data_IF_518270630768
#
_entry.id   IF_518270630768
#
_cell.length_a   1.000
_cell.length_b   1.000
_cell.length_c   1.000
_cell.angle_alpha   90.00
_cell.angle_beta   90.00
_cell.angle_gamma   90.00
#
_symmetry.space_group_name_H-M   'P 1'
#
loop_
_entity.id
_entity.type
_entity.pdbx_description
1 polymer ?
#
# COMPACT_ATOMS: atom_id res chain seq x y z
N UNK A 1 -6.20 14.76 6.98
CA UNK A 1 -5.51 14.52 8.24
C UNK A 1 -3.52 14.35 8.61
N UNK A 2 -2.71 14.72 9.44
CA UNK A 2 -1.53 15.06 9.32
C UNK A 2 -1.17 13.58 9.60
N UNK A 3 -0.45 13.07 8.04
CA UNK A 3 0.20 11.29 8.20
C UNK A 3 1.52 11.41 8.76
N UNK A 4 1.56 10.84 9.55
CA UNK A 4 3.39 9.65 9.75
C UNK A 4 3.62 9.54 8.36
N UNK A 5 5.06 9.36 8.46
CA UNK A 5 6.60 9.30 7.78
C UNK A 5 7.23 8.74 8.19
N UNK A 6 8.10 7.69 7.83
CA UNK A 6 9.76 7.86 7.27
C UNK A 6 9.96 8.17 6.60
N UNK A 7 11.45 8.91 6.57
CA UNK A 7 12.08 9.41 5.36
C UNK A 7 13.20 8.85 5.72
N UNK A 8 13.76 8.42 4.15
CA UNK A 8 15.32 8.29 3.93
C UNK A 8 16.04 9.44 2.81
N UNK A 9 17.20 8.96 2.87
CA UNK A 9 17.70 10.08 1.93
C UNK A 9 17.49 11.25 1.54
N UNK A 10 18.03 11.79 0.18
CA UNK A 10 17.84 13.20 -0.27
C UNK A 10 17.63 12.96 -1.85
N UNK A 11 17.11 14.32 -2.22
CA UNK A 11 17.17 14.16 -3.80
C UNK A 11 15.69 14.61 -4.42
N UNK A 12 15.16 13.70 -5.04
CA UNK A 12 13.97 13.77 -5.64
C UNK A 12 12.19 12.98 -5.06
N UNK A 13 11.38 13.70 -4.94
CA UNK A 13 10.79 13.42 -3.86
C UNK A 13 9.87 11.92 -4.64
N UNK A 14 9.52 10.93 -3.50
CA UNK A 14 9.17 9.45 -3.84
C UNK A 14 8.67 9.15 -2.82
N UNK A 15 6.58 8.89 -3.01
CA UNK A 15 6.38 8.47 -1.52
C UNK A 15 5.78 6.93 -1.67
N UNK A 16 5.60 6.12 -0.76
CA UNK A 16 5.49 4.52 -0.59
C UNK A 16 4.60 4.90 -0.07
N UNK A 17 3.23 4.13 -0.96
CA UNK A 17 2.27 3.61 0.14
C UNK A 17 1.54 2.41 -0.13
N UNK A 18 2.03 1.73 1.58
CA UNK A 18 1.54 0.21 1.73
C UNK A 18 -0.03 -0.07 1.79
N UNK A 19 -0.33 -1.16 1.25
CA UNK A 19 -1.48 -1.97 0.95
C UNK A 19 -2.00 -2.35 2.91
N UNK A 20 -3.60 -2.82 2.92
CA UNK A 20 -4.30 -3.15 3.84
C UNK A 20 -3.34 -3.68 5.18
N UNK A 21 -3.54 -3.19 6.02
CA UNK A 21 -3.03 -4.05 7.16
C UNK A 21 -1.95 -3.43 6.90
N UNK A 22 -0.94 -2.98 6.51
CA UNK A 22 0.74 -2.38 6.00
C UNK A 22 0.79 -1.25 6.81
N UNK A 23 2.40 -0.34 7.03
CA UNK A 23 2.75 0.34 8.00
C UNK A 23 4.10 0.69 6.92
N UNK A 24 4.65 1.93 6.89
CA UNK A 24 5.56 2.59 7.08
C UNK A 24 7.15 1.26 7.05
N UNK A 25 7.21 0.78 7.98
CA UNK A 25 7.65 -0.19 8.74
C UNK A 25 8.11 -1.46 8.09
N UNK A 26 7.30 -1.97 6.72
CA UNK A 26 6.96 -2.85 5.65
C UNK A 26 8.02 -2.47 4.63
N UNK A 27 8.05 -0.96 4.34
CA UNK A 27 9.14 -0.40 2.96
C UNK A 27 10.46 -0.15 3.40
N UNK A 28 11.07 0.01 4.79
CA UNK A 28 11.98 0.69 5.13
C UNK A 28 12.98 -0.42 4.17
N UNK A 29 12.96 -1.68 3.62
CA UNK A 29 14.13 -2.38 3.22
C UNK A 29 14.13 -2.05 1.99
N UNK A 30 13.08 -1.59 0.80
CA UNK A 30 13.64 -1.33 -0.11
C UNK A 30 13.91 0.34 -0.08
N UNK A 31 12.95 0.73 0.49
CA UNK A 31 13.14 2.41 0.80
C UNK A 31 14.74 3.04 0.89
N UNK A 32 15.33 2.48 1.64
CA UNK A 32 16.82 2.06 1.79
C UNK A 32 17.64 2.79 0.55
N UNK A 33 17.48 1.58 -0.40
CA UNK A 33 17.93 0.84 -1.95
C UNK A 33 17.61 1.76 -2.52
N UNK A 34 15.85 2.25 -2.54
CA UNK A 34 16.05 3.24 -3.66
C UNK A 34 16.41 4.78 -3.06
N UNK A 35 16.52 5.20 -1.77
CA UNK A 35 17.09 6.43 -1.58
C UNK A 35 18.45 6.50 -1.91
N UNK A 36 19.26 5.35 -2.25
CA UNK A 36 20.75 5.51 -2.57
C UNK A 36 20.71 5.83 -3.78
N UNK A 37 19.45 5.60 -4.89
CA UNK A 37 19.41 5.87 -6.53
C UNK A 37 19.28 7.47 -6.55
N UNK A 38 18.98 8.12 -5.87
CA UNK A 38 18.99 9.49 -5.47
C UNK A 38 17.76 10.43 -5.61
N UNK A 39 16.82 9.29 -4.50
CA UNK A 39 15.53 9.84 -4.06
C UNK A 39 15.48 10.18 -2.72
N UNK A 40 14.44 10.96 -2.37
CA UNK A 40 14.03 11.75 -0.95
C UNK A 40 12.84 10.71 -0.54
N UNK A 41 13.03 9.44 -0.35
CA UNK A 41 11.77 8.16 -0.23
C UNK A 41 10.76 8.26 1.25
N UNK A 42 9.87 8.49 1.19
CA UNK A 42 8.78 9.12 2.04
C UNK A 42 7.51 7.55 2.03
N UNK A 43 8.10 6.58 3.30
CA UNK A 43 7.21 5.35 3.29
C UNK A 43 5.85 6.24 4.46
N UNK A 44 5.04 6.47 3.80
CA UNK A 44 3.60 6.93 4.43
C UNK A 44 2.55 5.56 5.67
N UNK A 45 2.32 6.28 6.14
CA UNK A 45 1.35 5.20 7.39
C UNK A 45 0.08 5.91 6.78
N UNK A 46 -0.76 5.60 6.22
CA UNK A 46 -1.99 5.68 5.60
C UNK A 46 -3.29 6.02 6.86
N UNK A 47 -4.32 7.06 6.68
CA UNK A 47 -5.37 7.07 7.61
C UNK A 47 -5.93 5.58 8.21
N UNK A 48 -5.77 5.32 9.51
CA UNK A 48 -6.12 4.37 10.36
C UNK A 48 -5.19 3.12 10.11
N UNK A 49 -3.62 2.96 9.53
CA UNK A 49 -2.48 2.65 9.74
C UNK A 49 -1.15 3.29 10.63
N UNK A 50 -0.48 1.95 11.19
CA UNK A 50 0.87 2.34 11.41
C UNK A 50 0.60 3.90 13.00
N UNK A 51 1.45 4.72 12.69
CA UNK A 51 1.44 5.58 13.37
C UNK A 51 0.50 6.89 13.09
N UNK A 52 -0.27 6.74 11.95
CA UNK A 52 -1.46 7.60 11.41
C UNK A 52 -2.49 8.11 12.36
N UNK A 53 -3.07 9.18 12.48
CA UNK A 53 -4.07 9.10 13.00
C UNK A 53 -5.64 8.38 12.13
N UNK A 54 -6.48 7.99 13.76
CA UNK A 54 -7.24 6.89 13.38
C UNK A 54 -8.50 7.88 13.19
N UNK A 55 -9.38 7.50 11.95
CA UNK A 55 -10.53 8.19 11.61
C UNK A 55 -11.81 7.13 11.31
N UNK A 56 -13.16 7.21 12.06
CA UNK A 56 -14.02 6.67 11.24
C UNK A 56 -13.92 6.45 10.05
N UNK A 57 -13.97 7.42 9.43
CA UNK A 57 -13.61 7.35 7.99
C UNK A 57 -13.12 6.42 7.41
N UNK A 58 -13.05 5.87 5.85
CA UNK A 58 -12.00 4.84 5.28
C UNK A 58 -12.22 4.62 3.84
N UNK A 59 -12.41 5.72 2.92
CA UNK A 59 -12.18 6.07 1.60
C UNK A 59 -11.28 6.65 1.09
N UNK A 60 -11.01 5.48 -0.23
CA UNK A 60 -10.00 6.44 -1.01
C UNK A 60 -9.98 7.92 -1.26
N UNK A 61 -10.97 8.72 -1.78
CA UNK A 61 -10.83 9.92 -1.46
C UNK A 61 -10.77 10.59 -0.56
N UNK A 62 -10.88 10.46 0.81
CA UNK A 62 -10.35 10.28 2.07
C UNK A 62 -8.46 10.28 2.25
N UNK A 63 -8.50 9.29 1.72
CA UNK A 63 -6.69 8.94 1.84
C UNK A 63 -6.27 9.74 1.25
N UNK A 64 -6.62 10.09 -0.14
CA UNK A 64 -6.17 11.04 -1.08
C UNK A 64 -5.92 12.45 -0.48
N UNK A 65 -7.53 12.87 -0.33
CA UNK A 65 -7.05 13.99 0.48
C UNK A 65 -6.26 14.58 2.04
N UNK A 66 -5.69 13.36 2.32
CA UNK A 66 -4.65 13.32 3.38
C UNK A 66 -3.19 13.28 2.52
N UNK A 67 -3.00 13.07 1.69
CA UNK A 67 -1.94 12.57 0.88
C UNK A 67 -1.56 13.87 0.15
N UNK A 68 -2.64 14.73 -0.72
CA UNK A 68 -2.63 15.86 -1.23
C UNK A 68 -2.29 17.00 0.12
N UNK A 69 -2.94 17.14 1.16
CA UNK A 69 -2.65 17.92 2.30
C UNK A 69 -0.85 17.35 2.58
N UNK A 70 -0.49 16.01 3.01
CA UNK A 70 1.41 15.85 3.09
C UNK A 70 2.02 16.87 2.21
N UNK A 71 1.51 16.22 1.21
CA UNK A 71 2.51 17.00 -0.30
C UNK A 71 2.44 18.77 -0.38
N UNK A 72 1.42 19.37 0.21
CA UNK A 72 1.22 21.08 0.34
C UNK A 72 1.98 20.93 1.91
N UNK A 73 2.12 20.46 2.95
CA UNK A 73 2.66 21.34 4.03
C UNK A 73 4.53 20.83 3.33
N UNK A 74 4.85 19.91 2.89
CA UNK A 74 6.07 19.29 2.72
C UNK A 74 6.63 20.16 1.23
N UNK A 75 5.85 21.17 0.47
CA UNK A 75 5.89 22.50 0.05
C UNK A 75 6.32 21.67 -1.72
N UNK A 76 6.14 20.11 -1.82
CA UNK A 76 6.03 19.62 -3.16
C UNK A 76 5.25 19.78 -4.51
N UNK A 77 5.57 20.22 -5.60
CA UNK A 77 5.04 20.29 -6.48
C UNK A 77 4.57 19.11 -7.78
N UNK A 78 5.71 18.29 -7.60
CA UNK A 78 5.21 17.19 -8.66
C UNK A 78 6.16 16.04 -7.64
N UNK A 79 5.48 15.07 -7.34
CA UNK A 79 6.04 13.84 -6.52
C UNK A 79 5.80 12.32 -7.17
N UNK A 80 7.06 11.43 -7.68
CA UNK A 80 6.97 9.96 -7.95
C UNK A 80 6.19 9.75 -6.82
N UNK A 81 5.46 8.19 -7.44
CA UNK A 81 5.32 7.31 -6.30
C UNK A 81 5.16 5.74 -6.40
N UNK A 82 5.02 5.19 -5.39
CA UNK A 82 4.73 3.58 -5.24
C UNK A 82 3.85 3.28 -4.77
N UNK A 83 2.74 2.85 -5.24
CA UNK A 83 1.78 2.57 -4.38
C UNK A 83 1.42 0.20 -4.48
N UNK A 84 1.39 0.05 -3.46
CA UNK A 84 1.04 -1.52 -3.27
C UNK A 84 -0.43 -1.87 -2.88
N UNK A 85 -1.49 -2.98 -3.70
CA UNK A 85 -2.35 -3.07 -3.24
C UNK A 85 -3.42 -2.31 -3.17
N UNK A 86 -3.67 -1.96 -2.00
CA UNK A 86 -5.14 -0.58 -1.73
C UNK A 86 -3.62 0.35 -1.64
N UNK A 87 -2.58 0.73 -1.26
CA UNK A 87 -2.01 1.74 -1.96
C UNK A 87 -2.00 2.50 -3.19
N UNK A 88 -1.93 1.26 -4.07
CA UNK A 88 -2.33 1.23 -5.80
C UNK A 88 -3.39 1.50 -5.66
N UNK A 89 -4.23 1.82 -5.51
CA UNK A 89 -6.15 1.96 -5.43
C UNK A 89 -5.88 3.60 -4.82
N UNK A 90 -5.12 3.78 -3.67
CA UNK A 90 -5.16 5.62 -3.52
C UNK A 90 -4.33 6.06 -4.01
N UNK A 91 -3.39 5.48 -5.12
CA UNK A 91 -3.09 6.35 -6.40
C UNK A 91 -3.71 6.21 -7.54
N UNK A 92 -4.61 5.43 -7.63
CA UNK A 92 -5.22 5.44 -9.15
C UNK A 92 -6.41 6.69 -8.63
N UNK A 93 -6.56 6.65 -7.46
CA UNK A 93 -8.02 7.44 -7.30
C UNK A 93 -7.63 9.10 -7.06
N UNK A 94 -5.62 9.20 -6.58
CA UNK A 94 -5.34 10.36 -7.02
C UNK A 94 -4.97 10.93 -8.12
N UNK A 95 -4.92 10.04 -9.31
CA UNK A 95 -4.91 10.58 -10.51
C UNK A 95 -5.99 11.06 -11.15
N UNK A 96 -7.07 10.89 -10.79
CA UNK A 96 -8.64 11.54 -10.84
C UNK A 96 -8.85 12.58 -10.19
N UNK A 97 -7.84 13.36 -8.89
CA UNK A 97 -7.64 14.20 -8.31
C UNK A 97 -7.01 15.31 -8.59
N UNK A 98 -5.89 14.78 -8.61
CA UNK A 98 -4.55 15.82 -8.91
C UNK A 98 -3.38 15.56 -9.72
N UNK A 99 -3.90 14.95 -10.92
CA UNK A 99 -2.54 14.31 -11.70
C UNK A 99 -1.83 15.02 -12.18
N UNK A 100 -1.46 16.51 -11.71
CA UNK A 100 -1.03 17.38 -12.04
C UNK A 100 0.38 17.13 -11.10
N UNK A 101 0.06 16.72 -9.76
CA UNK A 101 0.99 16.86 -8.73
C UNK A 101 2.01 15.53 -8.82
N UNK A 102 1.86 14.28 -9.79
CA UNK A 102 2.21 13.11 -10.32
C UNK A 102 3.39 13.31 -11.34
N UNK A 103 4.47 12.50 -10.81
CA UNK A 103 5.95 13.15 -11.77
C UNK A 103 5.78 11.48 -12.46
N UNK A 104 6.25 10.22 -11.28
CA UNK A 104 5.54 9.02 -11.75
C UNK A 104 4.71 7.73 -11.12
N UNK A 105 4.13 7.16 -11.62
CA UNK A 105 3.61 6.21 -10.76
C UNK A 105 3.67 4.53 -10.99
N UNK A 106 3.86 3.76 -10.25
CA UNK A 106 4.24 2.69 -9.99
C UNK A 106 2.87 1.87 -9.24
N UNK A 107 2.37 1.23 -9.93
CA UNK A 107 1.05 0.58 -8.99
C UNK A 107 1.71 -0.82 -8.95
N UNK A 108 1.48 -1.31 -8.02
CA UNK A 108 2.13 -2.81 -7.54
C UNK A 108 0.98 -4.22 -6.85
N UNK A 109 0.75 -4.71 -7.58
CA UNK A 109 -0.19 -5.58 -7.77
C UNK A 109 -1.76 -5.42 -7.29
N UNK A 110 -2.28 -4.27 -7.79
CA UNK A 110 -3.57 -4.12 -8.21
C UNK A 110 -4.14 -3.28 -9.64
N UNK A 111 -5.04 -3.85 -9.80
CA UNK A 111 -5.67 -3.21 -10.95
C UNK A 111 -6.87 -2.15 -11.09
N UNK A 112 -7.20 -2.15 -11.82
CA UNK A 112 -8.57 -1.11 -11.73
C UNK A 112 -10.14 -1.54 -11.72
N UNK A 113 -10.08 -2.45 -11.52
CA UNK A 113 -11.18 -3.74 -11.15
C UNK A 113 -12.38 -3.76 -9.94
N UNK A 114 -13.22 -3.62 -9.71
CA UNK A 114 -13.56 -4.39 -8.41
C UNK A 114 -13.11 -6.13 -8.44
N UNK A 115 -12.92 -5.86 -6.44
CA UNK A 115 -12.31 -7.14 -6.12
C UNK A 115 -13.36 -7.46 -4.98
N UNK A 116 -13.73 -8.82 -5.45
CA UNK A 116 -14.80 -9.08 -3.89
C UNK A 116 -14.24 -8.99 -2.82
N UNK A 117 -14.82 -9.02 -1.86
CA UNK A 117 -14.14 -9.01 -0.21
C UNK A 117 -13.57 -10.49 -0.16
N UNK A 118 -12.37 -10.46 0.06
CA UNK A 118 -11.59 -12.14 0.41
C UNK A 118 -11.02 -12.00 1.77
N UNK A 119 -10.69 -11.16 2.41
CA UNK A 119 -10.35 -10.76 3.84
C UNK A 119 -11.05 -11.66 5.12
N UNK A 120 -12.14 -12.54 4.55
CA UNK A 120 -12.69 -12.92 5.77
C UNK A 120 -11.91 -13.55 7.09
N UNK A 121 -11.34 -14.41 6.67
CA UNK A 121 -10.21 -15.31 7.47
C UNK A 121 -8.98 -13.97 8.42
N UNK A 122 -9.19 -13.13 7.71
CA UNK A 122 -8.11 -12.10 8.36
C UNK A 122 -9.21 -11.20 9.67
N UNK A 123 -10.53 -10.68 8.16
CA UNK A 123 -10.56 -10.28 9.71
C UNK A 123 -11.58 -10.92 10.78
N UNK A 124 -11.90 -12.28 10.76
CA UNK A 124 -12.26 -12.83 11.73
C UNK A 124 -11.08 -13.28 12.51
N UNK A 125 -9.75 -13.53 12.09
CA UNK A 125 -8.69 -13.79 13.16
C UNK A 125 -8.10 -12.53 13.72
N UNK A 126 -8.56 -11.21 13.11
CA UNK A 126 -8.56 -9.52 13.66
C UNK A 126 -8.98 -9.72 14.96
N UNK A 127 -10.81 -9.78 14.88
CA UNK A 127 -11.94 -9.65 16.20
C UNK A 127 -11.40 -10.84 16.82
N UNK A 128 -10.94 -12.27 16.70
CA UNK A 128 -11.23 -12.69 17.45
C UNK A 128 -9.77 -12.79 18.66
N UNK A 129 -8.85 -11.52 18.51
CA UNK A 129 -8.12 -11.34 19.52
C UNK A 129 -8.30 -10.82 20.29
N UNK A 130 -8.74 -10.48 21.73
CA UNK A 130 -9.16 -9.80 22.93
C UNK A 130 -7.72 -9.94 23.75
N UNK A 131 -7.16 -8.49 23.68
CA UNK A 131 -5.90 -8.21 24.72
C UNK A 131 -6.27 -7.95 25.80
N UNK A 132 -7.35 -8.02 26.57
CA UNK A 132 -7.53 -8.31 27.77
C UNK A 132 -7.28 -9.75 28.43
N UNK A 133 -7.17 -10.56 27.23
CA UNK A 133 -6.39 -11.94 27.72
C UNK A 133 -5.45 -12.49 26.97
N UNK A 134 -4.96 -12.21 25.73
CA UNK A 134 -3.84 -11.91 25.55
C UNK A 134 -2.77 -11.13 26.01
N UNK A 135 -1.98 -11.59 26.57
CA UNK A 135 -0.83 -10.18 27.83
C UNK A 135 0.39 -10.40 26.56
N UNK A 136 0.27 -11.75 25.97
CA UNK A 136 2.18 -11.76 25.22
C UNK A 136 1.84 -11.93 23.57
N UNK A 137 3.05 -10.99 23.14
CA UNK A 137 2.44 -11.59 21.22
C UNK A 137 2.62 -13.10 20.80
N UNK A 138 2.90 -14.15 21.85
CA UNK A 138 2.55 -15.43 21.35
C UNK A 138 1.33 -15.86 21.65
N UNK A 139 0.64 -15.22 22.83
CA UNK A 139 -0.91 -15.54 22.74
C UNK A 139 -1.75 -15.01 21.99
N UNK A 140 -1.44 -13.77 20.85
CA UNK A 140 -2.03 -13.62 19.58
C UNK A 140 -1.72 -14.22 18.45
N UNK A 141 -0.39 -14.51 18.49
CA UNK A 141 0.29 -15.34 17.59
C UNK A 141 -0.37 -16.44 17.62
N UNK A 142 -0.50 -17.11 18.78
CA UNK A 142 -1.82 -18.51 18.52
C UNK A 142 -2.82 -18.17 18.67
N UNK A 143 -4.13 -17.48 18.69
CA UNK A 143 -5.22 -17.00 18.10
C UNK A 143 -5.00 -17.45 16.63
N UNK A 144 -4.14 -16.06 16.03
CA UNK A 144 -4.20 -15.72 14.76
C UNK A 144 -4.20 -17.13 13.99
N UNK A 145 -3.54 -18.20 14.13
CA UNK A 145 -3.37 -19.40 13.81
C UNK A 145 -4.28 -20.07 14.18
N UNK A 146 -5.50 -20.06 14.32
CA UNK A 146 -6.72 -20.85 14.67
C UNK A 146 -7.45 -20.34 13.58
N UNK A 147 -7.15 -19.23 12.66
CA UNK A 147 -8.25 -18.72 11.70
C UNK A 147 -7.40 -18.80 10.61
N UNK A 148 -5.86 -17.98 10.38
CA UNK A 148 -4.84 -17.80 9.36
C UNK A 148 -4.13 -19.18 8.99
N UNK A 149 -3.83 -19.67 8.17
CA UNK A 149 -2.72 -20.98 7.63
C UNK A 149 -1.80 -20.62 7.75
N UNK A 150 -1.86 -19.87 6.90
CA UNK A 150 -0.45 -19.02 6.08
C UNK A 150 0.12 -18.43 7.23
N UNK A 151 1.58 -18.85 7.71
CA UNK A 151 2.61 -18.17 8.04
C UNK A 151 2.70 -16.58 8.32
N UNK A 152 3.17 -16.48 6.66
CA UNK A 152 3.71 -15.19 6.23
C UNK A 152 2.40 -14.05 6.68
N UNK A 153 1.54 -14.52 6.65
CA UNK A 153 0.18 -13.46 6.70
C UNK A 153 -0.22 -12.83 8.30
N UNK A 154 0.16 -14.44 9.01
CA UNK A 154 0.40 -14.22 10.88
C UNK A 154 1.69 -13.20 10.55
N UNK A 155 2.80 -13.25 10.39
CA UNK A 155 3.86 -12.87 10.96
C UNK A 155 3.78 -11.31 9.97
N UNK A 156 3.02 -10.96 9.39
CA UNK A 156 3.10 -9.37 8.09
C UNK A 156 2.25 -8.95 9.67
N UNK A 157 0.78 -9.71 9.72
CA UNK A 157 -0.21 -8.95 11.19
C UNK A 157 0.21 -8.69 12.37
N UNK A 158 1.42 -9.54 12.60
CA UNK A 158 1.73 -9.49 14.02
C UNK A 158 3.22 -8.13 13.87
N UNK A 159 3.51 -7.78 12.99
CA UNK A 159 4.03 -6.25 13.04
C UNK A 159 3.30 -5.47 13.27
N UNK A 160 2.05 -5.44 13.38
CA UNK A 160 1.21 -4.49 14.15
C UNK A 160 0.87 -4.05 15.29
N UNK A 161 1.06 -5.48 16.05
CA UNK A 161 1.25 -5.30 17.58
C UNK A 161 2.17 -4.67 18.66
N UNK A 162 1.51 -3.99 19.14
CA UNK A 162 2.50 -2.64 19.91
C UNK A 162 1.99 -2.91 21.57
N UNK A 163 2.82 -2.32 22.30
CA UNK A 163 2.79 -1.98 23.59
C UNK A 163 1.42 -0.59 23.45
N UNK A 164 0.31 -0.79 24.14
CA UNK A 164 -0.58 0.42 23.97
C UNK A 164 -0.58 0.93 25.11
N UNK A 165 -0.30 0.38 26.38
CA UNK A 165 0.24 0.70 27.74
C UNK A 165 1.31 0.08 28.15
N UNK A 166 1.76 0.02 29.10
CA UNK A 166 2.86 -1.23 29.61
C UNK A 166 2.47 -2.65 30.08
N UNK A 167 1.18 -2.34 30.18
CA UNK A 167 0.86 -3.66 30.76
C UNK A 167 -0.58 -4.39 29.17
N UNK A 168 -0.85 -4.00 28.42
CA UNK A 168 -1.47 -3.84 27.46
C UNK A 168 -1.20 -3.73 25.69
N UNK A 169 -0.89 -5.12 25.43
CA UNK A 169 -1.21 -4.64 23.66
C UNK A 169 -2.06 -4.19 22.86
N UNK A 170 -2.15 -4.01 21.68
CA UNK A 170 -2.95 -3.13 20.64
C UNK A 170 -2.53 -3.68 19.10
N UNK A 171 -3.58 -3.22 18.56
CA UNK A 171 -3.36 -3.18 16.90
C UNK A 171 -3.20 -1.33 16.98
N UNK A 172 -1.51 -1.31 15.70
CA UNK A 172 -1.69 -0.38 15.41
C UNK A 172 -2.34 0.34 14.40
N UNK A 173 -3.11 -0.41 13.78
CA UNK A 173 -4.16 -0.16 12.89
C UNK A 173 -5.76 0.03 13.70
N UNK A 174 -6.66 0.99 13.29
CA UNK A 174 -8.00 0.84 13.56
C UNK A 174 -8.50 0.09 12.95
N UNK A 175 -8.84 -1.80 13.88
CA UNK A 175 -9.34 -2.30 13.26
C UNK A 175 -11.14 -2.07 13.23
N UNK A 176 -11.62 -1.21 13.72
CA UNK A 176 -12.52 -1.18 13.74
C UNK A 176 -13.10 -0.26 12.56
N UNK A 177 -12.62 0.51 12.19
CA UNK A 177 -13.12 1.56 11.10
C UNK A 177 -12.71 0.88 9.66
N UNK A 178 -11.45 -0.05 9.68
CA UNK A 178 -11.22 -0.66 8.60
C UNK A 178 -12.03 -2.13 8.52
N UNK A 179 -12.72 -2.44 9.31
CA UNK A 179 -13.36 -3.72 9.22
C UNK A 179 -15.07 -2.85 8.63
N UNK A 180 -15.67 -2.15 9.66
CA UNK A 180 -16.82 -1.14 8.72
C UNK A 180 -16.63 -1.19 7.72
N UNK A 181 -16.21 -0.61 7.18
CA UNK A 181 -15.49 -0.05 6.18
C UNK A 181 -14.87 -1.11 5.24
N UNK A 182 -14.46 -2.70 5.02
CA UNK A 182 -13.73 -3.29 4.28
C UNK A 182 -13.93 -3.83 2.98
N UNK A 183 -15.72 -3.39 2.29
CA UNK A 183 -15.99 -3.46 1.35
C UNK A 183 -15.42 -2.05 0.48
N UNK A 184 -15.12 -1.41 0.79
CA UNK A 184 -14.44 -0.45 0.33
C UNK A 184 -13.31 -0.31 -1.13
N UNK A 185 -12.11 -1.51 0.31
CA UNK A 185 -10.79 -1.73 -0.10
C UNK A 185 -11.37 -2.47 -1.70
N UNK A 186 -12.04 -3.00 -2.48
CA UNK A 186 -12.30 -3.49 -3.24
C UNK A 186 -12.36 -2.74 -4.11
N UNK A 187 -12.74 -1.66 -3.93
CA UNK A 187 -13.88 -0.83 -4.88
C UNK A 187 -13.30 -0.42 -6.51
N UNK A 188 -13.97 -0.75 -7.66
CA UNK A 188 -13.18 -0.58 -8.67
C UNK A 188 -13.20 1.36 -8.85
N UNK A 189 -11.73 1.50 -9.45
CA UNK A 189 -11.30 2.97 -9.48
C UNK A 189 -11.05 3.10 -11.02
N UNK A 190 -11.50 3.86 -11.92
CA UNK A 190 -11.61 3.75 -13.22
C UNK A 190 -11.23 5.51 -13.08
N UNK A 191 -9.91 5.66 -14.00
CA UNK A 191 -9.58 6.89 -14.32
C UNK A 191 -10.24 7.70 -14.85
N UNK A 192 -10.63 9.10 -14.87
CA UNK A 192 -11.69 10.18 -15.79
C UNK A 192 -11.43 10.39 -16.70
N UNK A 193 -9.96 9.68 -17.62
CA UNK A 193 -9.68 9.88 -18.67
C UNK A 193 -8.32 9.22 -18.74
N UNK A 194 -8.18 8.98 -20.21
CA UNK A 194 -6.66 8.85 -20.94
C UNK A 194 -5.53 9.34 -20.50
N UNK A 195 -4.11 8.74 -19.96
CA UNK A 195 -3.35 9.41 -19.09
C UNK A 195 -2.30 8.80 -20.04
N UNK A 196 -1.56 9.77 -20.60
CA UNK A 196 -0.19 9.07 -21.81
C UNK A 196 0.69 9.92 -20.93
N UNK A 197 2.13 9.27 -21.54
CA UNK A 197 3.62 9.65 -20.86
C UNK A 197 3.61 10.95 -21.11
N UNK A 198 2.79 11.78 -21.68
CA UNK A 198 2.97 13.14 -21.63
C UNK A 198 2.43 13.60 -20.22
N UNK A 199 1.60 13.19 -19.77
CA UNK A 199 1.04 13.69 -18.64
C UNK A 199 1.94 13.30 -17.36
N UNK A 200 2.53 11.80 -17.19
CA UNK A 200 3.01 11.00 -16.40
C UNK A 200 3.56 9.91 -16.89
N UNK A 201 4.61 9.13 -16.37
CA UNK A 201 4.98 7.25 -17.06
C UNK A 201 4.04 6.77 -15.76
N UNK A 202 3.71 5.42 -16.44
CA UNK A 202 2.60 4.79 -15.29
C UNK A 202 3.41 3.73 -15.45
N UNK A 203 3.66 2.68 -14.14
CA UNK A 203 4.64 1.31 -14.12
C UNK A 203 3.48 0.73 -13.84
N UNK A 204 2.75 -0.65 -14.50
CA UNK A 204 2.46 -1.60 -13.46
C UNK A 204 3.57 -2.92 -13.14
N UNK A 205 3.24 -3.13 -12.30
CA UNK A 205 4.16 -4.38 -11.68
C UNK A 205 3.33 -5.84 -11.24
N UNK A 206 3.28 -6.78 -11.38
CA UNK A 206 2.67 -8.06 -10.70
C UNK A 206 3.42 -9.01 -10.45
N UNK A 207 3.22 -9.74 -9.57
CA UNK A 207 3.61 -10.56 -9.32
C UNK A 207 3.08 -11.82 -10.43
N UNK A 208 4.01 -13.20 -10.70
CA UNK A 208 3.66 -14.12 -11.57
C UNK A 208 2.63 -15.23 -11.12
N UNK A 209 2.51 -15.30 -9.85
CA UNK A 209 1.33 -16.03 -8.82
C UNK A 209 -0.17 -15.19 -8.62
N UNK A 210 0.26 -14.50 -8.66
CA UNK A 210 -0.63 -12.62 -8.21
C UNK A 210 -1.66 -13.51 -9.60
N UNK A 211 -3.01 -13.26 -8.17
CA UNK A 211 -4.28 -13.21 -9.03
C UNK A 211 -5.02 -11.46 -9.32
N UNK A 212 -4.06 -10.84 -9.01
CA UNK A 212 -4.81 -9.37 -8.31
C UNK A 212 -4.79 -9.09 -9.96
N UNK A 213 -3.75 -8.55 -11.02
CA UNK A 213 -3.62 -8.17 -12.40
C UNK A 213 -3.82 -9.45 -13.37
N UNK A 214 -4.52 -9.91 -13.66
CA UNK A 214 -4.83 -11.23 -14.96
C UNK A 214 -4.19 -10.52 -16.63
N UNK A 215 -3.90 -11.27 -17.48
CA UNK A 215 -3.72 -11.05 -18.43
C UNK A 215 -5.11 -10.28 -19.37
N UNK A 216 -6.34 -11.06 -18.89
CA UNK A 216 -7.73 -10.80 -19.35
C UNK A 216 -7.72 -8.80 -18.47
N UNK A 217 -7.27 -8.73 -17.35
CA UNK A 217 -7.82 -7.40 -17.12
C UNK A 217 -6.89 -6.19 -17.81
N UNK A 218 -5.86 -6.43 -18.75
CA UNK A 218 -4.88 -5.62 -19.36
C UNK A 218 -5.52 -4.95 -20.43
N UNK A 219 -6.53 -5.67 -21.10
CA UNK A 219 -7.52 -4.58 -21.99
C UNK A 219 -7.50 -3.48 -22.00
N UNK A 220 -8.91 -3.92 -20.23
CA UNK A 220 -9.49 -2.31 -19.38
C UNK A 220 -8.12 -1.44 -19.10
N UNK A 221 -7.35 -1.85 -18.39
CA UNK A 221 -6.01 -0.88 -18.25
C UNK A 221 -5.45 -0.15 -18.98
N UNK A 222 -5.00 -0.53 -20.33
CA UNK A 222 -4.30 -0.07 -21.50
C UNK A 222 -5.55 1.01 -22.02
N UNK A 223 -6.59 0.72 -21.86
CA UNK A 223 -7.71 1.81 -22.59
C UNK A 223 -7.64 3.25 -21.51
N UNK A 224 -7.15 3.05 -20.67
CA UNK A 224 -6.71 4.25 -19.89
C UNK A 224 -5.64 4.85 -19.37
N UNK A 225 -4.70 3.72 -19.60
CA UNK A 225 -2.91 3.92 -19.73
C UNK A 225 -2.43 3.04 -21.25
N UNK A 226 -2.86 3.73 -22.00
CA UNK A 226 -1.95 3.15 -23.62
C UNK A 226 -0.90 3.13 -23.58
N UNK A 227 0.01 3.62 -23.04
CA UNK A 227 1.65 3.75 -22.63
C UNK A 227 2.24 2.81 -21.72
N UNK A 228 1.43 2.90 -20.66
CA UNK A 228 1.79 1.76 -19.62
C UNK A 228 2.64 0.76 -19.93
N UNK A 229 3.53 0.56 -18.78
CA UNK A 229 4.74 -0.54 -18.79
C UNK A 229 4.09 -1.64 -17.74
N UNK A 230 4.16 -2.56 -18.52
CA UNK A 230 3.93 -3.90 -17.22
C UNK A 230 4.92 -5.00 -17.22
N UNK A 231 5.56 -5.03 -16.06
CA UNK A 231 6.79 -5.55 -15.29
C UNK A 231 5.71 -6.96 -14.68
N UNK A 232 6.02 -8.07 -14.75
CA UNK A 232 5.81 -9.35 -14.26
C UNK A 232 6.93 -9.96 -13.80
N UNK A 233 7.03 -10.14 -11.83
CA UNK A 233 8.31 -10.14 -11.58
C UNK A 233 7.94 -12.07 -11.34
N UNK A 234 8.45 -12.48 -11.87
CA UNK A 234 8.84 -14.15 -11.40
C UNK A 234 9.05 -14.57 -9.99
N UNK A 235 7.93 -15.84 -9.89
CA UNK A 235 8.16 -16.25 -8.94
C UNK A 235 7.45 -15.81 -7.32
N UNK A 236 6.99 -14.59 -7.39
CA UNK A 236 6.15 -13.55 -6.22
C UNK A 236 4.11 -14.03 -6.70
N UNK A 237 3.92 -13.53 -5.52
CA UNK A 237 2.45 -13.53 -5.43
C UNK A 237 2.65 -12.19 -4.89
N UNK A 238 1.48 -12.30 -4.05
CA UNK A 238 0.66 -10.52 -3.83
C UNK A 238 1.70 -9.72 -3.32
N UNK A 239 2.62 -10.25 -2.66
CA UNK A 239 3.29 -8.97 -1.37
C UNK A 239 5.19 -9.17 -2.60
N UNK A 240 4.73 -8.49 -3.93
CA UNK A 240 6.04 -8.87 -5.01
C UNK A 240 6.99 -8.28 -4.00
N UNK A 241 7.14 -6.99 -3.55
CA UNK A 241 8.37 -6.46 -2.79
C UNK A 241 9.01 -7.26 -1.96
N UNK A 242 8.32 -8.10 -1.06
CA UNK A 242 8.44 -9.08 0.11
C UNK A 242 9.44 -10.53 -0.24
N UNK A 243 8.66 -10.84 -1.28
CA UNK A 243 8.77 -12.01 -1.48
C UNK A 243 9.94 -12.07 -2.71
N UNK A 244 10.56 -11.47 -3.62
CA UNK A 244 11.46 -10.90 -4.42
C UNK A 244 11.93 -10.00 -4.53
N UNK A 245 12.66 -9.40 -3.21
CA UNK A 245 12.75 -8.12 -3.25
C UNK A 245 14.06 -7.69 -3.72
N UNK A 246 14.59 -8.43 -4.44
CA UNK A 246 16.24 -8.23 -5.14
C UNK A 246 15.57 -7.94 -6.44
N UNK A 247 14.93 -8.99 -6.95
CA UNK A 247 13.77 -8.93 -8.58
C UNK A 247 13.33 -7.19 -9.16
N UNK A 248 12.45 -7.10 -7.27
CA UNK A 248 11.64 -6.25 -7.89
C UNK A 248 12.28 -4.97 -7.60
N UNK A 249 13.42 -4.51 -6.89
CA UNK A 249 14.35 -3.36 -6.79
C UNK A 249 15.36 -3.05 -8.32
N UNK A 250 15.50 -4.39 -8.31
CA UNK A 250 16.15 -4.47 -10.31
C UNK A 250 15.43 -3.77 -11.19
N UNK A 251 14.18 -4.19 -11.51
CA UNK A 251 13.40 -4.03 -12.28
C UNK A 251 12.36 -2.69 -11.78
N UNK A 252 12.62 -2.25 -10.50
CA UNK A 252 11.91 -0.63 -10.36
C UNK A 252 13.49 0.48 -10.95
N UNK A 253 14.42 0.32 -10.63
CA UNK A 253 15.79 0.70 -10.75
C UNK A 253 15.77 1.29 -12.74
N UNK A 254 15.61 0.33 -12.87
CA UNK A 254 15.75 0.42 -14.65
C UNK A 254 14.55 1.53 -15.19
N UNK A 255 13.49 1.66 -14.56
CA UNK A 255 12.41 2.80 -14.64
C UNK A 255 11.77 3.94 -14.05
N UNK A 256 12.48 3.98 -12.23
CA UNK A 256 12.56 5.16 -12.06
C UNK A 256 13.24 6.45 -11.97
N UNK A 257 13.18 7.22 -12.41
CA UNK A 257 14.00 8.60 -13.05
C UNK A 257 14.15 9.73 -11.60
N UNK A 258 15.18 9.31 -11.29
CA UNK A 258 15.52 10.20 -10.08
C UNK A 258 15.71 11.79 -10.67
#
# INVERSE_FOLDING_TARGET
>A
MKLFYRKYGAGKPLFILHGLFGQSDNWQGPAKVIAEWGFEVYCIDLRNHGQSPHDPSFTYTDMVNDLIALINELHFTKVSFIGHSMGGKVLLELSNHAPQIIDQLVIVDIGLKYYPPHHQDVIAAIQAVNFDKCKTRSEVERVLSEWIGEPSVRQFLMKNIYWQTPDRLGWRFNSQAIISNIDVVGDEIIPNAIITNSDFEVIFMRGEYSSYILDEDLPQIRNYFPDLELITIPAAGHWVHAEQPKLFLEELQLHLKP
#
